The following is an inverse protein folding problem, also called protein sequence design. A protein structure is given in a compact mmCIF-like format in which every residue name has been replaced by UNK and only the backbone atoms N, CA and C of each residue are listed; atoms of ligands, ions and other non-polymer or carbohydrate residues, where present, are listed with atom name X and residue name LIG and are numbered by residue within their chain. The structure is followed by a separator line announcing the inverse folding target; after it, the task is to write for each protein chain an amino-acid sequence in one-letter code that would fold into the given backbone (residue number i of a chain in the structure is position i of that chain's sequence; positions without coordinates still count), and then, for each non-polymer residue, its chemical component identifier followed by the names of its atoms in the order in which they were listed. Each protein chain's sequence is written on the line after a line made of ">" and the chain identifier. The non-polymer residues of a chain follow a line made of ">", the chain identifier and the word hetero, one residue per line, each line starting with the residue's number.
data_IF_444156779614
#
_entry.id   IF_444156779614
#
_cell.length_a   1.000
_cell.length_b   1.000
_cell.length_c   1.000
_cell.angle_alpha   90.00
_cell.angle_beta   90.00
_cell.angle_gamma   90.00
#
_symmetry.space_group_name_H-M   'P 1'
#
loop_
_entity.id
_entity.type
_entity.pdbx_description
1 polymer ?
#
# COMPACT_ATOMS: atom_id res chain seq x y z
N UNK A 1 37.08 -19.63 -58.50
CA UNK A 1 36.24 -19.27 -57.61
C UNK A 1 36.79 -18.90 -56.34
N UNK A 2 37.09 -17.71 -55.58
CA UNK A 2 37.66 -17.34 -54.68
C UNK A 2 37.01 -17.43 -53.13
N UNK A 3 37.79 -18.19 -52.47
CA UNK A 3 36.26 -17.98 -50.83
C UNK A 3 36.27 -16.67 -50.80
N UNK A 4 37.32 -15.53 -50.96
CA UNK A 4 36.67 -14.07 -51.22
C UNK A 4 35.83 -13.54 -52.13
N UNK A 5 35.58 -14.44 -53.33
CA UNK A 5 34.40 -14.25 -54.53
C UNK A 5 32.97 -14.44 -53.60
N UNK A 6 32.91 -15.48 -53.08
CA UNK A 6 31.91 -16.61 -52.56
C UNK A 6 31.36 -15.72 -51.36
N UNK A 7 32.18 -15.24 -50.57
CA UNK A 7 31.69 -14.69 -48.87
C UNK A 7 31.48 -12.87 -49.50
N UNK A 8 31.34 -12.57 -50.72
CA UNK A 8 30.91 -11.04 -51.27
C UNK A 8 29.77 -11.60 -52.30
N UNK A 9 29.64 -12.58 -52.68
CA UNK A 9 28.10 -12.80 -53.39
C UNK A 9 27.25 -13.41 -52.69
N UNK A 10 27.14 -13.94 -51.60
CA UNK A 10 26.21 -14.30 -50.80
C UNK A 10 26.09 -13.60 -49.60
N UNK A 11 27.07 -12.82 -48.84
CA UNK A 11 26.62 -12.07 -47.82
C UNK A 11 26.15 -10.60 -48.41
N UNK A 12 26.55 -10.15 -49.51
CA UNK A 12 26.55 -8.84 -49.95
C UNK A 12 27.63 -8.01 -49.45
N UNK A 13 28.48 -8.74 -48.71
CA UNK A 13 29.51 -7.88 -47.93
C UNK A 13 30.78 -7.27 -48.50
N UNK A 14 30.59 -6.03 -48.47
CA UNK A 14 31.82 -5.42 -49.49
C UNK A 14 33.25 -5.04 -48.45
N UNK A 15 33.83 -5.57 -48.18
CA UNK A 15 34.90 -5.69 -46.98
C UNK A 15 35.39 -4.30 -46.80
N UNK A 16 35.31 -3.23 -47.64
CA UNK A 16 35.64 -1.76 -47.54
C UNK A 16 34.91 -1.04 -45.83
N UNK A 17 33.41 -2.00 -45.99
CA UNK A 17 32.38 -1.39 -44.79
C UNK A 17 32.56 -2.70 -43.69
N UNK A 18 33.13 -3.30 -43.58
CA UNK A 18 33.74 -4.12 -42.32
C UNK A 18 33.64 -3.23 -41.11
N UNK A 19 34.15 -2.13 -41.41
CA UNK A 19 34.27 -1.25 -39.87
C UNK A 19 33.11 -0.29 -39.67
N UNK A 20 32.07 -0.26 -40.76
CA UNK A 20 30.88 0.29 -40.65
C UNK A 20 29.87 -0.63 -39.98
N UNK A 21 29.96 -1.95 -40.37
CA UNK A 21 28.95 -2.87 -40.05
C UNK A 21 29.64 -3.60 -38.41
N UNK A 22 30.91 -3.63 -37.63
CA UNK A 22 31.28 -3.53 -36.51
C UNK A 22 31.10 -2.38 -35.72
N UNK A 23 30.88 -0.94 -36.42
CA UNK A 23 30.35 -0.34 -35.59
C UNK A 23 29.30 0.27 -35.34
N UNK A 24 28.19 -0.29 -36.29
CA UNK A 24 26.49 -0.87 -36.46
C UNK A 24 26.44 -1.83 -34.85
N UNK A 25 26.78 -3.20 -35.13
CA UNK A 25 27.21 -4.34 -34.30
C UNK A 25 27.39 -3.82 -32.35
N UNK A 26 28.27 -2.97 -32.50
CA UNK A 26 28.58 -2.35 -30.99
C UNK A 26 27.39 -1.57 -30.58
N UNK A 27 27.45 -0.36 -31.75
CA UNK A 27 26.33 0.55 -31.39
C UNK A 27 24.80 -0.36 -31.01
N UNK A 28 24.18 -1.07 -31.71
CA UNK A 28 23.47 -2.20 -31.22
C UNK A 28 24.06 -2.48 -29.62
N UNK A 29 24.95 -3.33 -29.26
CA UNK A 29 25.00 -3.66 -28.24
C UNK A 29 25.41 -2.69 -26.76
N UNK A 30 25.77 -1.50 -27.19
CA UNK A 30 25.54 -0.56 -26.49
C UNK A 30 24.01 -0.13 -25.85
N UNK A 31 23.22 0.30 -27.11
CA UNK A 31 21.70 0.45 -26.79
C UNK A 31 21.05 -0.45 -26.42
N UNK A 32 21.21 -1.91 -26.41
CA UNK A 32 20.39 -2.58 -26.16
C UNK A 32 21.11 -2.90 -24.10
N UNK A 33 21.76 -2.94 -23.88
CA UNK A 33 22.73 -2.71 -22.95
C UNK A 33 21.80 -1.30 -22.07
N UNK A 34 22.25 -0.17 -22.17
CA UNK A 34 21.53 0.98 -22.16
C UNK A 34 20.05 0.10 -22.18
N UNK A 35 19.46 0.17 -22.83
CA UNK A 35 17.63 -0.12 -22.34
C UNK A 35 17.51 -1.51 -21.75
N UNK A 36 18.35 -2.15 -21.08
CA UNK A 36 18.18 -3.67 -20.18
C UNK A 36 18.65 -2.84 -19.01
N UNK A 37 19.42 -1.70 -18.89
CA UNK A 37 19.67 -1.04 -17.93
C UNK A 37 18.43 0.00 -17.11
N UNK A 38 17.76 0.63 -18.37
CA UNK A 38 17.01 1.28 -17.96
C UNK A 38 15.52 0.65 -17.65
N UNK A 39 15.15 -0.56 -18.36
CA UNK A 39 14.10 -1.63 -18.44
C UNK A 39 14.25 -2.33 -17.05
N UNK A 40 15.39 -2.44 -16.49
CA UNK A 40 15.64 -3.03 -14.92
C UNK A 40 15.67 -1.91 -14.11
N UNK A 41 16.26 -0.59 -14.10
CA UNK A 41 15.29 0.48 -13.27
C UNK A 41 13.81 0.86 -13.47
N UNK A 42 13.45 0.44 -14.53
CA UNK A 42 11.80 0.85 -14.57
C UNK A 42 11.15 -0.47 -13.61
N UNK A 43 11.74 -1.66 -13.85
CA UNK A 43 11.36 -3.11 -13.22
C UNK A 43 11.59 -2.89 -11.77
N UNK A 44 13.09 -2.44 -11.40
CA UNK A 44 13.07 -2.49 -9.90
C UNK A 44 12.23 -1.24 -9.35
N UNK A 45 11.93 0.33 -10.17
CA UNK A 45 10.84 1.10 -9.38
C UNK A 45 9.64 0.19 -9.58
N UNK A 46 9.16 -0.73 -10.43
CA UNK A 46 8.30 -1.44 -10.71
C UNK A 46 8.01 -2.59 -9.70
N UNK A 47 8.92 -3.31 -9.36
CA UNK A 47 9.11 -4.52 -8.25
C UNK A 47 8.86 -4.28 -7.18
N UNK A 48 9.37 -2.65 -6.84
CA UNK A 48 9.10 -2.45 -5.43
C UNK A 48 7.81 -1.55 -5.10
N UNK A 49 6.74 -2.15 -6.77
CA UNK A 49 5.66 -1.60 -6.06
C UNK A 49 4.89 -2.73 -5.30
N UNK A 50 5.52 -3.28 -4.51
CA UNK A 50 4.76 -4.28 -3.28
C UNK A 50 5.22 -3.15 -2.26
N UNK A 51 3.77 -2.62 -2.18
CA UNK A 51 3.16 -1.38 -1.46
C UNK A 51 3.20 -1.91 -0.15
N UNK A 52 3.85 -2.09 0.76
CA UNK A 52 3.16 -2.43 2.24
C UNK A 52 2.89 -1.16 2.61
N UNK A 53 1.53 -1.27 3.04
CA UNK A 53 0.83 -0.88 4.03
C UNK A 53 1.29 -1.42 5.42
N UNK A 54 1.84 -0.24 6.21
CA UNK A 54 2.01 -0.72 7.84
C UNK A 54 1.03 0.10 8.86
N UNK A 55 0.41 -0.63 9.57
CA UNK A 55 -0.87 -0.60 10.99
C UNK A 55 -0.44 -0.36 11.97
N UNK A 56 -0.50 0.86 12.40
CA UNK A 56 -0.05 1.40 13.35
C UNK A 56 -0.94 1.46 14.68
N UNK A 57 -0.59 0.92 15.51
CA UNK A 57 -1.63 0.22 16.28
C UNK A 57 -1.49 1.00 17.93
N UNK A 58 -0.96 1.98 17.89
CA UNK A 58 -0.65 2.70 19.14
C UNK A 58 -1.43 3.54 19.82
N UNK A 59 -3.20 3.39 19.49
CA UNK A 59 -4.09 3.97 20.48
C UNK A 59 -5.14 2.78 20.31
N UNK A 60 -4.72 1.74 19.96
CA UNK A 60 -6.19 0.34 19.78
C UNK A 60 -6.57 -0.14 21.24
N UNK A 61 -5.98 -0.15 22.49
CA UNK A 61 -6.12 -0.13 24.18
C UNK A 61 -7.23 1.06 24.29
N UNK A 62 -6.82 1.96 24.01
CA UNK A 62 -7.24 3.39 24.08
C UNK A 62 -8.95 3.20 23.27
N UNK A 63 -9.21 3.12 22.35
CA UNK A 63 -10.15 2.67 21.64
C UNK A 63 -11.11 1.66 22.01
N UNK A 64 -10.42 0.06 21.84
CA UNK A 64 -11.51 -0.29 23.14
C UNK A 64 -12.13 -0.25 24.30
N UNK A 65 -11.36 0.19 24.67
CA UNK A 65 -12.10 1.15 25.96
C UNK A 65 -13.36 2.32 26.17
N UNK A 66 -12.36 3.00 25.10
CA UNK A 66 -14.05 3.64 24.23
C UNK A 66 -15.54 3.09 23.56
N UNK A 67 -14.89 2.38 23.13
CA UNK A 67 -16.22 1.12 22.68
C UNK A 67 -16.66 0.24 23.96
N UNK A 68 -15.93 0.25 24.70
CA UNK A 68 -16.65 -0.35 26.38
C UNK A 68 -17.79 0.61 27.13
N UNK A 69 -17.19 2.01 26.98
CA UNK A 69 -17.72 3.21 27.42
C UNK A 69 -18.83 3.55 26.89
N UNK A 70 -18.66 3.33 25.40
CA UNK A 70 -20.02 4.04 24.36
C UNK A 70 -21.41 2.56 24.40
N UNK A 71 -20.75 1.32 24.92
CA UNK A 71 -21.77 0.52 25.15
C UNK A 71 -22.50 0.46 26.43
N UNK A 72 -22.04 1.03 27.27
CA UNK A 72 -22.39 0.98 28.55
C UNK A 72 -22.97 2.40 29.16
N UNK A 73 -22.95 3.43 28.00
CA UNK A 73 -23.65 4.35 28.35
C UNK A 73 -25.19 4.45 27.44
N UNK A 74 -25.03 4.01 26.39
CA UNK A 74 -25.98 3.56 25.21
C UNK A 74 -27.22 2.49 26.56
N UNK A 75 -26.29 1.49 27.28
CA UNK A 75 -27.42 0.43 28.21
C UNK A 75 -27.55 0.75 29.18
N UNK A 76 -27.18 1.74 29.61
CA UNK A 76 -27.54 3.14 30.87
C UNK A 76 -28.86 3.62 30.57
N UNK A 77 -29.23 3.66 29.25
CA UNK A 77 -30.39 4.71 28.60
C UNK A 77 -29.75 6.14 28.17
N UNK A 78 -28.25 6.06 27.80
CA UNK A 78 -27.86 7.50 27.03
C UNK A 78 -28.16 7.19 25.56
N UNK A 79 -27.14 7.86 24.70
CA UNK A 79 -27.34 8.24 23.25
C UNK A 79 -27.35 6.63 22.83
N UNK A 80 -28.61 6.06 21.57
CA UNK A 80 -28.54 4.55 21.48
C UNK A 80 -26.57 4.47 20.57
N UNK A 81 -25.93 3.44 20.41
CA UNK A 81 -25.00 3.01 19.37
C UNK A 81 -25.26 3.23 18.18
N UNK A 82 -25.17 3.72 16.73
CA UNK A 82 -25.04 3.58 15.64
C UNK A 82 -24.85 1.66 15.42
N UNK A 83 -25.36 1.10 13.93
CA UNK A 83 -25.24 0.40 13.58
C UNK A 83 -23.68 -0.12 13.42
N UNK A 84 -22.82 -1.18 14.12
CA UNK A 84 -21.61 -1.99 14.24
C UNK A 84 -20.88 -1.79 12.77
N UNK A 85 -20.31 -1.38 11.75
CA UNK A 85 -20.00 -1.38 10.55
C UNK A 85 -18.91 -2.97 10.42
N UNK A 86 -18.12 -3.16 11.72
CA UNK A 86 -17.55 -4.32 11.85
C UNK A 86 -17.77 -5.37 12.38
N UNK A 87 -19.12 -5.50 12.99
CA UNK A 87 -19.79 -6.26 13.08
C UNK A 87 -18.96 -6.89 14.74
N UNK A 88 -18.46 -6.45 15.80
CA UNK A 88 -17.92 -6.50 16.53
C UNK A 88 -18.28 -7.36 18.07
N UNK A 89 -17.96 -8.67 18.19
CA UNK A 89 -18.46 -9.44 19.41
C UNK A 89 -18.56 -8.56 20.39
N UNK A 90 -19.72 -8.95 21.27
CA UNK A 90 -20.07 -8.32 22.87
C UNK A 90 -18.40 -7.85 23.72
N UNK A 91 -17.80 -9.06 23.43
CA UNK A 91 -16.32 -8.91 24.24
C UNK A 91 -15.12 -8.53 23.14
N UNK A 92 -15.05 -7.23 23.21
CA UNK A 92 -13.37 -6.89 21.93
C UNK A 92 -12.23 -7.14 22.53
N UNK A 93 -11.07 -8.05 22.04
CA UNK A 93 -10.18 -8.38 21.97
C UNK A 93 -9.27 -7.43 20.86
N UNK A 94 -8.21 -7.33 21.26
CA UNK A 94 -6.94 -6.16 20.38
C UNK A 94 -6.50 -6.86 19.63
N UNK A 95 -6.63 -8.44 18.94
CA UNK A 95 -6.81 -8.92 18.06
C UNK A 95 -7.87 -9.32 17.06
N UNK A 96 -8.95 -9.07 17.76
CA UNK A 96 -10.10 -9.53 16.76
C UNK A 96 -10.77 -8.38 16.33
N UNK A 97 -10.33 -7.30 17.41
CA UNK A 97 -10.53 -5.91 16.44
C UNK A 97 -9.35 -5.38 15.73
N UNK A 98 -8.30 -5.58 15.61
CA UNK A 98 -7.33 -5.69 14.38
C UNK A 98 -7.66 -6.42 13.31
N UNK A 99 -8.09 -7.81 13.23
CA UNK A 99 -8.57 -8.46 12.55
C UNK A 99 -9.98 -8.16 11.17
N UNK A 100 -10.87 -7.36 12.82
CA UNK A 100 -12.25 -7.26 11.46
C UNK A 100 -11.92 -6.05 10.98
N UNK A 101 -10.78 -5.10 11.53
CA UNK A 101 -10.52 -3.91 11.00
C UNK A 101 -9.79 -4.01 9.47
N UNK A 102 -8.76 -5.24 9.23
CA UNK A 102 -8.26 -5.96 8.44
C UNK A 102 -8.98 -6.45 7.24
N UNK A 103 -10.17 -7.24 7.70
CA UNK A 103 -11.42 -7.63 6.99
C UNK A 103 -12.35 -6.47 6.05
N UNK A 104 -12.36 -5.83 7.01
CA UNK A 104 -12.64 -4.65 6.66
C UNK A 104 -12.32 -3.64 5.30
N UNK A 105 -11.19 -3.51 5.38
CA UNK A 105 -10.07 -2.92 4.61
C UNK A 105 -9.70 -4.19 3.62
N UNK A 106 -9.85 -4.91 3.46
CA UNK A 106 -9.43 -6.56 2.50
C UNK A 106 -9.74 -6.31 1.06
N UNK A 107 -9.42 -6.25 0.52
CA UNK A 107 -9.66 -6.41 -1.40
C UNK A 107 -9.63 -7.86 -1.90
N UNK A 108 -10.77 -8.48 -2.23
CA UNK A 108 -11.18 -9.55 -2.47
C UNK A 108 -9.69 -10.78 -3.33
N UNK A 109 -8.93 -9.39 -4.39
CA UNK A 109 -7.87 -10.01 -5.00
C UNK A 109 -6.62 -9.97 -4.38
N UNK A 110 -6.43 -9.25 -3.13
CA UNK A 110 -5.39 -8.84 -2.59
C UNK A 110 -4.46 -10.40 -2.01
N UNK A 111 -3.17 -10.07 -2.24
CA UNK A 111 -2.04 -11.65 -1.39
C UNK A 111 -2.53 -11.77 -0.25
N UNK A 112 -1.93 -13.31 0.24
CA UNK A 112 -2.10 -13.55 1.79
C UNK A 112 -1.64 -12.54 2.43
N UNK A 113 -2.41 -12.27 3.91
CA UNK A 113 -2.09 -10.94 5.23
C UNK A 113 -0.35 -11.65 4.94
N UNK A 114 0.14 -10.79 5.74
CA UNK A 114 0.93 -10.91 6.35
C UNK A 114 0.79 -10.43 8.29
N UNK A 115 0.06 -11.37 8.24
CA UNK A 115 -0.22 -10.77 9.96
C UNK A 115 -1.03 -9.83 10.12
N UNK A 116 -1.07 -8.74 11.15
CA UNK A 116 -2.09 -8.20 11.62
C UNK A 116 -1.14 -6.61 11.32
N UNK A 117 -0.50 -6.54 10.93
CA UNK A 117 0.83 -5.14 11.71
C UNK A 117 1.08 -4.76 9.80
N UNK A 118 0.95 -5.63 8.33
CA UNK A 118 1.31 -5.09 7.56
C UNK A 118 0.07 -6.12 6.43
N UNK A 119 -0.06 -5.50 5.23
CA UNK A 119 -0.82 -5.42 4.30
C UNK A 119 0.13 -5.19 2.96
N UNK A 120 0.16 -6.34 2.19
CA UNK A 120 1.22 -6.28 0.99
C UNK A 120 0.16 -5.86 -0.16
N UNK A 121 0.16 -4.84 -0.73
CA UNK A 121 -1.12 -4.35 -1.97
C UNK A 121 0.16 -3.85 -3.32
N UNK A 122 -0.52 -3.78 -4.30
CA UNK A 122 -0.23 -2.78 -5.54
C UNK A 122 -0.58 -1.46 -5.37
N UNK A 123 0.46 -0.55 -5.78
CA UNK A 123 -0.23 1.00 -5.32
C UNK A 123 -1.87 1.17 -5.79
N UNK A 124 -2.50 0.73 -6.67
CA UNK A 124 -3.69 0.95 -7.00
C UNK A 124 -4.41 0.29 -5.56
N UNK A 125 -4.23 -1.31 -5.08
CA UNK A 125 -4.91 -1.59 -3.83
C UNK A 125 -4.66 -1.09 -2.85
N UNK A 126 -3.28 -0.14 -2.50
CA UNK A 126 -3.20 0.53 -1.46
C UNK A 126 -3.97 1.43 -1.44
N UNK A 127 -4.53 2.78 -2.32
CA UNK A 127 -5.25 3.56 -2.26
C UNK A 127 -6.69 3.40 -2.14
N UNK A 128 -7.29 1.65 -2.12
CA UNK A 128 -8.32 2.13 -2.21
C UNK A 128 -8.61 1.13 -0.67
N UNK A 129 -7.44 0.65 -0.05
CA UNK A 129 -7.29 0.30 1.44
C UNK A 129 -7.29 1.77 2.09
N UNK A 130 -6.73 2.73 1.99
CA UNK A 130 -6.48 4.06 2.34
C UNK A 130 -7.80 4.37 2.22
N UNK A 131 -8.54 4.62 1.55
CA UNK A 131 -9.76 5.17 1.22
C UNK A 131 -11.15 4.50 2.15
N UNK A 132 -10.89 3.07 2.02
CA UNK A 132 -11.60 2.73 2.74
C UNK A 132 -11.65 2.65 4.67
N UNK A 133 -10.64 2.71 5.12
CA UNK A 133 -10.14 3.01 6.27
C UNK A 133 -10.61 4.71 6.81
N UNK A 134 -10.74 5.37 5.94
CA UNK A 134 -10.90 6.76 6.34
C UNK A 134 -12.18 6.35 5.80
N UNK A 135 -13.11 6.39 5.17
CA UNK A 135 -14.45 6.36 5.26
C UNK A 135 -14.72 5.72 6.64
N UNK A 136 -14.18 4.17 7.01
CA UNK A 136 -14.48 4.07 8.43
C UNK A 136 -14.65 5.09 9.47
N UNK A 137 -13.12 5.79 9.76
CA UNK A 137 -13.32 7.00 10.33
C UNK A 137 -13.83 7.69 10.40
N UNK A 138 -14.81 8.12 8.95
CA UNK A 138 -15.83 8.72 9.58
C UNK A 138 -16.95 8.45 9.53
N UNK A 139 -17.25 7.02 9.40
CA UNK A 139 -18.73 6.52 10.07
C UNK A 139 -18.70 7.13 11.20
N UNK A 140 -20.57 7.00 11.48
CA UNK A 140 -21.12 7.26 12.52
C UNK A 140 -20.87 6.62 13.92
N UNK A 141 -20.52 5.39 14.02
CA UNK A 141 -20.81 4.47 15.03
C UNK A 141 -19.13 4.59 15.42
N UNK A 142 -17.83 4.70 14.94
CA UNK A 142 -16.67 5.65 14.99
C UNK A 142 -16.72 6.82 15.72
N UNK A 143 -17.43 7.60 15.03
CA UNK A 143 -17.20 8.95 15.39
C UNK A 143 -18.06 9.15 16.65
N UNK A 144 -19.42 8.24 17.03
CA UNK A 144 -19.65 8.25 18.69
C UNK A 144 -18.48 7.57 19.43
N UNK A 145 -17.63 6.71 18.97
CA UNK A 145 -17.23 6.34 19.99
C UNK A 145 -15.45 6.90 19.82
N UNK A 146 -15.06 7.83 19.45
CA UNK A 146 -14.28 8.75 19.51
C UNK A 146 -15.02 9.81 20.30
N UNK A 147 -16.06 10.27 20.14
CA UNK A 147 -16.74 11.28 21.40
C UNK A 147 -16.52 11.16 22.70
N UNK A 148 -16.49 9.41 23.11
CA UNK A 148 -16.79 8.99 24.02
C UNK A 148 -15.23 8.97 24.75
N UNK A 149 -14.24 8.90 23.75
CA UNK A 149 -13.21 8.26 24.09
C UNK A 149 -12.32 9.08 24.08
N UNK A 150 -11.39 9.29 25.75
CA UNK A 150 -10.41 10.17 25.90
C UNK A 150 -9.03 10.17 25.60
N UNK A 151 -8.21 10.54 24.91
CA UNK A 151 -8.36 11.82 24.17
C UNK A 151 -9.33 11.80 22.83
N UNK A 152 -9.84 12.66 22.56
CA UNK A 152 -11.02 12.80 21.56
C UNK A 152 -10.89 12.11 19.40
N UNK A 153 -9.23 11.96 19.20
CA UNK A 153 -8.29 12.16 18.76
C UNK A 153 -7.77 10.37 17.87
N UNK A 154 -8.76 9.45 18.88
CA UNK A 154 -8.10 8.14 18.62
C UNK A 154 -8.98 7.63 17.26
N UNK A 155 -7.87 7.84 16.31
CA UNK A 155 -8.00 7.13 14.51
C UNK A 155 -8.26 5.52 14.53
N UNK A 156 -9.08 4.75 14.18
CA UNK A 156 -8.64 3.59 14.34
C UNK A 156 -7.76 2.45 13.89
N UNK A 157 -7.24 3.33 13.09
CA UNK A 157 -5.33 2.79 13.23
C UNK A 157 -4.62 3.98 12.27
N UNK A 158 -3.60 4.22 12.57
CA UNK A 158 -2.57 5.12 11.85
C UNK A 158 -1.84 4.22 10.32
N UNK A 159 -2.10 4.59 9.37
CA UNK A 159 -1.43 3.80 8.34
C UNK A 159 -0.20 4.65 7.83
N UNK A 160 0.90 4.05 7.28
CA UNK A 160 1.76 4.46 7.11
C UNK A 160 2.30 3.66 5.86
N UNK A 161 3.32 3.86 4.89
CA UNK A 161 4.07 3.72 3.52
C UNK A 161 5.41 3.99 3.83
N UNK A 162 6.06 3.30 3.64
CA UNK A 162 7.88 3.44 3.37
C UNK A 162 8.18 4.21 2.00
N UNK A 163 8.68 5.18 2.87
CA UNK A 163 9.40 6.49 1.93
C UNK A 163 10.85 5.78 1.26
N UNK A 164 10.30 5.63 -0.06
CA UNK A 164 11.20 5.30 -1.13
C UNK A 164 13.15 5.79 -0.31
N UNK A 165 14.18 4.61 -1.03
CA UNK A 165 15.23 4.79 -0.27
C UNK A 165 15.31 5.76 0.93
N UNK A 166 14.77 5.61 2.06
CA UNK A 166 14.83 6.14 3.58
C UNK A 166 14.57 4.75 4.62
N UNK A 167 14.52 4.55 5.58
CA UNK A 167 14.25 4.16 6.91
C UNK A 167 13.33 4.94 7.30
N UNK A 168 12.66 5.92 7.35
CA UNK A 168 11.13 6.59 7.41
C UNK A 168 9.99 6.23 7.12
N UNK A 169 9.09 6.22 8.04
CA UNK A 169 7.90 5.94 7.21
C UNK A 169 7.23 7.19 7.32
N UNK A 170 6.44 7.36 6.12
CA UNK A 170 5.82 8.51 5.87
C UNK A 170 4.29 8.41 6.05
N UNK A 171 3.26 8.80 7.08
CA UNK A 171 1.35 8.33 6.91
C UNK A 171 1.38 8.70 5.88
N UNK A 172 0.40 7.72 5.14
CA UNK A 172 -0.52 7.56 4.31
C UNK A 172 -1.59 8.50 4.31
N UNK A 173 -2.56 8.48 5.64
CA UNK A 173 -3.59 9.79 6.01
C UNK A 173 -3.13 10.74 6.35
N UNK A 174 -3.50 11.59 5.77
CA UNK A 174 -3.80 13.06 6.63
C UNK A 174 -4.57 12.55 8.20
N UNK A 175 -4.39 13.12 9.56
CA UNK A 175 -5.13 13.12 10.17
C UNK A 175 -6.27 14.29 10.05
N UNK A 176 -7.62 13.90 9.54
CA UNK A 176 -8.68 15.05 10.28
C UNK A 176 -8.18 15.86 11.53
N UNK A 177 -7.99 16.96 11.47
CA UNK A 177 -8.19 17.62 12.96
C UNK A 177 -9.66 17.34 13.11
N UNK A 178 -9.84 16.94 14.33
CA UNK A 178 -11.30 16.97 15.26
C UNK A 178 -11.71 18.63 15.15
N UNK A 179 -11.28 19.01 14.65
CA UNK A 179 -12.09 20.50 14.22
C UNK A 179 -13.70 21.04 14.43
N UNK A 180 -14.22 19.85 13.81
CA UNK A 180 -15.52 19.74 13.65
C UNK A 180 -16.54 19.69 14.84
N UNK A 181 -15.83 19.86 16.13
CA UNK A 181 -16.43 20.08 17.21
C UNK A 181 -15.76 20.83 17.97
N UNK A 182 -15.72 21.76 17.70
CA UNK A 182 -15.32 23.23 18.13
C UNK A 182 -16.60 23.79 18.97
#
# INVERSE_FOLDING_TARGET
>A
MTVKGYLGDVFAMKRSEDWKNVGFVLGFLVLYRVLGLLALRLLDQYLFLSHFLIFGWQNVEAFLQAIEAARTEADAGGEPLPDDPLNLPAVVTVQNFKEAVLEDARIPEAPVRLGTTCLLCSLAQSMQVICRLDRLDMDPWVQRIIAVGVPNALSIARVYVPRPRSNTLDRAMSQFPNSLWG
#
